data_IF_915396129524
#
_entry.id   IF_915396129524
#
_cell.length_a   1.000
_cell.length_b   1.000
_cell.length_c   1.000
_cell.angle_alpha   90.00
_cell.angle_beta   90.00
_cell.angle_gamma   90.00
#
_symmetry.space_group_name_H-M   'P 1'
#
loop_
_entity.id
_entity.type
_entity.pdbx_description
1 polymer ?
#
# COMPACT_ATOMS: atom_id res chain seq x y z
N UNK A 1 -15.74 14.99 -6.04
CA UNK A 1 -14.86 14.02 -5.11
C UNK A 1 -13.76 13.31 -6.48
N UNK A 2 -12.76 13.05 -5.88
CA UNK A 2 -11.89 12.40 -6.92
C UNK A 2 -11.22 11.43 -6.49
N UNK A 3 -11.28 10.17 -7.64
CA UNK A 3 -10.65 9.35 -6.92
C UNK A 3 -9.08 8.53 -8.02
N UNK A 4 -8.28 8.39 -7.61
CA UNK A 4 -7.28 8.08 -7.67
C UNK A 4 -6.96 6.37 -7.98
N UNK A 5 -6.55 6.01 -9.09
CA UNK A 5 -6.26 4.85 -10.06
C UNK A 5 -4.76 4.51 -10.10
N UNK A 6 -4.33 3.34 -9.40
CA UNK A 6 -2.87 2.85 -9.46
C UNK A 6 -2.49 1.66 -9.94
N UNK A 7 -1.93 1.26 -10.29
CA UNK A 7 -1.46 -0.30 -10.79
C UNK A 7 -0.51 -0.63 -9.51
N UNK A 8 -0.71 -1.77 -8.53
CA UNK A 8 -0.04 -2.05 -7.70
C UNK A 8 0.70 -3.35 -7.40
N UNK A 9 1.93 -3.11 -7.07
CA UNK A 9 2.40 -5.05 -7.27
C UNK A 9 2.22 -5.64 -6.08
N UNK A 10 0.88 -6.52 -6.13
CA UNK A 10 0.14 -7.15 -5.32
C UNK A 10 1.26 -8.07 -4.84
N UNK A 11 1.96 -9.15 -5.05
CA UNK A 11 3.26 -9.80 -4.99
C UNK A 11 4.06 -9.15 -3.28
N UNK A 12 4.89 -7.76 -4.14
CA UNK A 12 5.78 -7.03 -2.86
C UNK A 12 4.47 -6.87 -1.98
N UNK A 13 3.50 -6.45 -2.35
CA UNK A 13 2.79 -6.20 -0.83
C UNK A 13 2.28 -7.15 -0.19
N UNK A 14 2.13 -8.30 -0.65
CA UNK A 14 1.84 -9.41 0.25
C UNK A 14 3.27 -10.05 1.20
N UNK A 15 4.69 -9.41 0.47
CA UNK A 15 5.35 -9.59 1.00
C UNK A 15 5.76 -8.62 2.04
N UNK A 16 5.71 -7.82 2.02
CA UNK A 16 5.73 -6.74 3.04
C UNK A 16 5.18 -7.10 4.21
N UNK A 17 3.75 -7.21 3.76
CA UNK A 17 2.45 -7.62 5.00
C UNK A 17 3.03 -9.10 5.55
N UNK A 18 3.44 -9.85 5.06
CA UNK A 18 4.04 -11.25 5.45
C UNK A 18 5.21 -10.64 6.63
N UNK A 19 6.26 -10.21 5.93
CA UNK A 19 7.17 -9.59 6.56
C UNK A 19 7.01 -9.25 7.98
N UNK A 20 6.39 -7.94 7.59
CA UNK A 20 5.92 -6.89 8.78
C UNK A 20 5.26 -8.42 10.13
N UNK A 21 4.40 -8.71 9.66
CA UNK A 21 3.64 -9.96 10.46
C UNK A 21 4.83 -10.65 11.32
N UNK A 22 5.84 -11.52 11.15
CA UNK A 22 7.53 -11.50 11.37
C UNK A 22 7.51 -10.81 12.42
N UNK A 23 8.41 -9.51 11.76
CA UNK A 23 8.83 -8.62 12.67
C UNK A 23 7.92 -8.63 13.94
N UNK A 24 6.54 -8.43 13.84
CA UNK A 24 5.89 -8.11 14.80
C UNK A 24 5.62 -8.85 15.52
N UNK A 25 5.96 -10.23 15.28
CA UNK A 25 5.82 -11.16 16.12
C UNK A 25 6.74 -11.35 16.98
N UNK A 26 8.34 -11.20 16.57
CA UNK A 26 9.53 -11.00 16.95
C UNK A 26 9.68 -9.98 17.77
N UNK A 27 9.18 -8.87 17.47
CA UNK A 27 9.19 -7.62 18.48
C UNK A 27 8.16 -7.97 19.87
N UNK A 28 7.28 -8.80 19.61
CA UNK A 28 6.11 -8.88 20.64
C UNK A 28 7.01 -9.93 21.44
N UNK A 29 7.24 -11.41 20.86
CA UNK A 29 8.36 -11.87 22.13
C UNK A 29 9.22 -11.40 22.67
N UNK A 30 10.00 -10.57 22.09
CA UNK A 30 11.01 -9.73 23.31
C UNK A 30 10.59 -8.97 23.81
N UNK A 31 9.33 -8.37 23.70
CA UNK A 31 9.05 -6.84 24.38
C UNK A 31 8.02 -7.90 25.95
N UNK A 32 7.83 -9.48 25.47
CA UNK A 32 7.60 -10.04 26.53
C UNK A 32 8.63 -11.14 27.94
N UNK A 33 9.89 -11.31 26.67
CA UNK A 33 10.86 -11.77 27.38
C UNK A 33 11.61 -10.11 28.50
N UNK A 34 11.54 -9.21 28.08
CA UNK A 34 12.11 -8.07 28.77
C UNK A 34 11.16 -7.81 29.87
N UNK A 35 10.03 -7.82 29.86
CA UNK A 35 8.84 -7.80 30.52
C UNK A 35 9.16 -8.66 31.92
N UNK A 36 9.34 -10.31 31.79
CA UNK A 36 9.79 -11.41 32.36
C UNK A 36 11.52 -10.84 33.32
N UNK A 37 11.69 -10.71 32.85
CA UNK A 37 13.50 -10.46 32.93
C UNK A 37 13.39 -9.42 34.18
N UNK A 38 14.14 -10.01 35.40
CA UNK A 38 13.98 -9.73 37.03
C UNK A 38 15.50 -8.45 37.25
N UNK A 39 15.56 -7.40 37.17
CA UNK A 39 16.73 -6.39 37.21
C UNK A 39 16.25 -6.20 38.71
N UNK A 40 17.61 -5.57 39.26
CA UNK A 40 17.18 -4.13 40.76
C UNK A 40 16.43 -3.36 40.55
N UNK A 41 16.06 -3.28 41.83
CA UNK A 41 15.03 -1.98 41.87
C UNK A 41 16.13 -0.41 41.36
N UNK A 42 17.09 -0.55 41.20
CA UNK A 42 17.86 0.88 40.49
C UNK A 42 17.52 0.33 39.00
N UNK A 43 17.52 -0.25 38.61
CA UNK A 43 17.42 -0.69 37.20
C UNK A 43 16.13 -0.71 36.35
N UNK A 44 14.95 -0.94 37.45
CA UNK A 44 13.35 -0.69 37.07
C UNK A 44 13.03 0.12 36.11
N UNK A 45 13.69 1.63 36.59
CA UNK A 45 12.89 2.76 35.29
C UNK A 45 13.66 2.65 34.34
N UNK A 46 15.45 2.35 34.38
CA UNK A 46 15.77 1.96 32.51
C UNK A 46 15.09 0.51 32.26
N UNK A 47 14.59 -0.28 32.51
CA UNK A 47 14.01 -1.37 31.92
C UNK A 47 12.42 -0.80 31.62
N UNK A 48 11.80 -0.05 32.39
CA UNK A 48 10.40 0.24 31.85
C UNK A 48 10.63 1.06 30.91
N UNK A 49 11.70 2.45 30.63
CA UNK A 49 11.98 2.80 29.46
C UNK A 49 12.29 2.63 28.22
N UNK A 50 12.97 1.56 28.40
CA UNK A 50 12.80 0.62 27.22
C UNK A 50 12.63 -0.18 26.79
N UNK A 51 11.44 -0.77 27.17
CA UNK A 51 9.78 -1.50 26.85
C UNK A 51 8.88 -0.08 25.90
N UNK A 52 9.34 0.56 26.91
CA UNK A 52 8.40 1.94 25.79
C UNK A 52 9.02 2.28 24.60
N UNK A 53 10.04 2.64 24.61
CA UNK A 53 10.81 2.84 23.47
C UNK A 53 10.79 1.92 22.38
N UNK A 54 10.71 0.41 22.89
CA UNK A 54 10.88 -0.90 21.89
C UNK A 54 9.46 -1.15 21.73
N UNK A 55 8.48 -0.56 22.23
CA UNK A 55 6.61 -0.55 22.11
C UNK A 55 6.54 0.50 20.82
N UNK A 56 6.75 0.90 20.49
CA UNK A 56 6.78 1.71 19.13
C UNK A 56 6.61 1.34 17.39
N UNK A 57 5.71 1.38 17.57
CA UNK A 57 4.92 0.18 16.03
C UNK A 57 6.04 1.06 15.18
N UNK A 58 6.63 2.37 14.81
CA UNK A 58 6.97 2.75 13.72
C UNK A 58 8.51 2.23 13.63
N UNK A 59 8.94 1.89 14.76
CA UNK A 59 10.72 1.40 14.81
C UNK A 59 10.52 0.46 13.52
N UNK A 60 9.85 -0.50 13.72
CA UNK A 60 9.79 -1.73 12.89
C UNK A 60 9.05 -1.58 12.19
N UNK A 61 8.56 -0.70 11.27
CA UNK A 61 7.27 -0.66 9.99
C UNK A 61 8.48 -1.21 9.02
N UNK A 62 7.70 -1.85 7.79
CA UNK A 62 8.61 -2.24 7.06
C UNK A 62 7.53 -1.55 5.86
N UNK A 63 8.76 -0.60 4.85
CA UNK A 63 7.87 0.18 4.15
C UNK A 63 7.86 -0.60 2.45
N UNK A 64 7.09 -0.15 1.93
CA UNK A 64 7.09 -0.87 0.75
C UNK A 64 8.32 -0.61 -0.19
N UNK A 65 8.86 -0.96 -1.03
CA UNK A 65 9.60 -1.01 -1.78
C UNK A 65 9.17 0.44 -3.05
N UNK A 66 10.43 1.40 -3.22
CA UNK A 66 9.75 2.36 -4.56
C UNK A 66 9.30 2.06 -5.72
N UNK A 67 8.11 1.89 -6.78
CA UNK A 67 7.77 0.76 -8.16
C UNK A 67 6.78 0.12 -7.28
N UNK A 68 6.45 -0.04 -6.30
CA UNK A 68 5.32 -0.96 -6.31
C UNK A 68 3.84 -0.74 -5.91
N UNK A 69 4.03 0.57 -5.91
CA UNK A 69 2.87 1.66 -7.54
C UNK A 69 3.14 2.56 -8.04
N UNK A 70 2.26 2.54 -8.83
CA UNK A 70 2.20 3.48 -10.03
C UNK A 70 0.98 3.79 -10.90
N UNK A 71 1.23 5.35 -10.21
CA UNK A 71 -0.29 6.14 -10.52
C UNK A 71 -0.49 6.02 -11.73
N UNK A 72 -1.92 5.12 -12.16
CA UNK A 72 -2.42 5.16 -13.54
C UNK A 72 -2.86 6.68 -14.07
N UNK A 73 -3.71 7.04 -13.19
CA UNK A 73 -4.62 8.64 -13.66
C UNK A 73 -5.48 9.00 -12.04
N UNK A 74 -6.59 10.00 -12.39
CA UNK A 74 -7.67 10.53 -11.39
C UNK A 74 -8.76 10.41 -12.24
N UNK A 75 -9.80 10.05 -11.41
CA UNK A 75 -11.14 9.88 -11.95
C UNK A 75 -11.82 11.05 -11.18
N UNK A 76 -12.10 12.08 -12.00
CA UNK A 76 -12.96 13.37 -11.44
C UNK A 76 -14.25 13.64 -12.23
N UNK A 77 -15.41 14.55 -11.92
CA UNK A 77 -16.98 14.11 -11.78
C UNK A 77 -16.91 14.87 -13.51
N UNK A 78 -16.91 13.38 -14.29
CA UNK A 78 -16.99 13.10 -15.71
C UNK A 78 -16.10 13.36 -16.64
N UNK A 79 -14.78 13.09 -15.87
CA UNK A 79 -13.45 12.95 -16.51
C UNK A 79 -12.16 12.53 -15.93
N UNK A 80 -11.29 11.14 -16.81
CA UNK A 80 -10.53 10.88 -16.31
C UNK A 80 -9.64 11.36 -16.84
N UNK A 81 -8.19 11.91 -16.17
CA UNK A 81 -7.03 12.37 -15.96
C UNK A 81 -5.92 11.31 -15.86
N UNK A 82 -5.26 10.38 -17.45
CA UNK A 82 -4.35 10.12 -16.85
C UNK A 82 -2.98 10.65 -16.80
N UNK A 83 -2.20 9.58 -16.17
CA UNK A 83 -1.24 10.59 -15.87
C UNK A 83 -0.12 9.78 -17.04
N UNK A 84 0.16 10.77 -18.26
CA UNK A 84 1.12 10.01 -18.97
C UNK A 84 2.53 10.30 -19.41
N UNK A 85 3.22 10.48 -18.23
CA UNK A 85 4.06 10.69 -17.59
C UNK A 85 4.62 9.10 -17.47
N UNK A 86 3.67 8.64 -16.92
CA UNK A 86 4.00 7.09 -16.56
C UNK A 86 3.66 6.35 -17.43
N UNK A 87 3.05 6.92 -18.67
CA UNK A 87 3.13 6.35 -20.22
C UNK A 87 1.99 5.77 -20.36
N UNK A 88 0.79 6.30 -19.41
CA UNK A 88 -0.17 5.58 -19.64
C UNK A 88 -1.54 6.83 -20.41
N UNK A 89 -2.01 6.82 -21.09
CA UNK A 89 -3.16 7.23 -22.29
C UNK A 89 -4.22 7.09 -22.06
N UNK A 90 -3.85 5.87 -21.78
CA UNK A 90 -5.67 4.99 -22.33
C UNK A 90 -6.04 3.54 -21.72
N UNK A 91 -7.07 3.21 -21.62
CA UNK A 91 -7.28 1.66 -21.07
C UNK A 91 -5.93 0.41 -21.62
N UNK A 92 -6.24 0.46 -23.18
CA UNK A 92 -5.58 -0.34 -24.03
C UNK A 92 -3.69 -0.20 -23.70
N UNK A 93 -3.45 0.68 -23.02
CA UNK A 93 -1.72 1.46 -22.52
C UNK A 93 -1.73 0.88 -20.79
N UNK A 94 -2.70 0.62 -20.57
CA UNK A 94 -2.88 0.05 -19.21
C UNK A 94 -2.86 -1.83 -18.97
N UNK A 95 -4.27 -1.68 -19.86
CA UNK A 95 -3.60 -3.62 -20.12
C UNK A 95 -2.85 -4.27 -21.16
N UNK A 96 -1.87 -3.35 -21.98
CA UNK A 96 -0.76 -3.48 -22.58
C UNK A 96 0.23 -3.80 -21.46
N UNK A 97 0.39 -2.94 -20.36
CA UNK A 97 1.60 -3.15 -19.46
C UNK A 97 1.24 -3.62 -18.77
N UNK A 98 0.10 -4.30 -17.85
CA UNK A 98 -0.39 -5.51 -16.82
C UNK A 98 -0.09 -6.57 -17.92
N UNK A 99 -0.08 -6.81 -19.00
CA UNK A 99 0.08 -8.55 -19.79
C UNK A 99 2.08 -8.37 -19.21
N UNK A 100 2.79 -7.22 -19.47
CA UNK A 100 3.86 -7.32 -19.63
C UNK A 100 4.20 -7.36 -17.49
N UNK A 101 3.86 -7.09 -16.95
CA UNK A 101 3.72 -7.18 -15.84
C UNK A 101 2.69 -7.99 -14.56
N UNK A 102 2.47 -9.16 -14.86
CA UNK A 102 1.74 -9.53 -14.09
C UNK A 102 1.41 -9.82 -12.83
N UNK A 103 2.27 -9.49 -12.11
CA UNK A 103 2.60 -9.00 -10.52
C UNK A 103 1.81 -8.01 -9.93
N UNK A 104 1.02 -7.01 -11.10
CA UNK A 104 0.34 -6.00 -10.86
C UNK A 104 -0.98 -5.78 -11.24
N UNK A 105 -1.89 -5.16 -10.04
CA UNK A 105 -3.19 -5.28 -10.31
C UNK A 105 -3.54 -3.75 -10.20
N UNK A 106 -4.83 -3.39 -11.05
CA UNK A 106 -5.30 -2.03 -10.72
C UNK A 106 -5.99 -2.32 -9.60
N UNK A 107 -5.93 -0.82 -8.86
CA UNK A 107 -6.13 -0.85 -7.66
C UNK A 107 -6.76 0.96 -7.36
N UNK A 108 -7.54 1.37 -6.94
CA UNK A 108 -8.24 2.79 -6.42
C UNK A 108 -7.66 3.06 -5.29
N UNK A 109 -7.67 4.42 -4.98
CA UNK A 109 -7.30 4.93 -3.97
C UNK A 109 -7.09 4.55 -2.55
N UNK A 110 -8.53 3.50 -2.27
CA UNK A 110 -8.46 2.87 -1.01
C UNK A 110 -8.13 1.70 -1.06
N UNK A 111 -7.28 0.86 -1.90
CA UNK A 111 -6.72 -0.35 -1.98
C UNK A 111 -7.63 -1.37 -2.23
N UNK A 112 -8.56 -0.93 -3.04
CA UNK A 112 -9.97 -2.07 -3.83
C UNK A 112 -9.51 -2.42 -4.68
N UNK A 113 -9.01 -3.47 -5.16
CA UNK A 113 -8.55 -4.41 -6.57
C UNK A 113 -9.75 -4.53 -7.46
N UNK A 114 -9.37 -3.76 -8.57
CA UNK A 114 -10.43 -3.47 -9.65
C UNK A 114 -9.91 -4.37 -11.10
N UNK A 115 -10.86 -5.08 -11.14
CA UNK A 115 -10.60 -5.84 -12.46
C UNK A 115 -10.55 -4.59 -13.68
N UNK A 116 -10.41 -5.05 -14.83
CA UNK A 116 -10.23 -4.51 -15.94
C UNK A 116 -11.98 -3.97 -16.54
N UNK A 117 -13.04 -4.76 -16.40
CA UNK A 117 -14.05 -4.15 -16.53
C UNK A 117 -14.53 -3.32 -15.66
N UNK A 118 -14.19 -3.62 -14.22
CA UNK A 118 -14.68 -2.30 -13.34
C UNK A 118 -13.82 -1.00 -13.78
N UNK A 119 -12.51 -1.02 -14.09
CA UNK A 119 -12.45 0.09 -14.29
C UNK A 119 -12.66 0.86 -15.56
N UNK A 120 -12.61 0.10 -16.37
CA UNK A 120 -13.49 0.28 -17.57
C UNK A 120 -14.91 0.89 -17.24
N UNK A 121 -15.68 0.66 -16.67
CA UNK A 121 -16.91 1.46 -16.27
C UNK A 121 -16.62 2.51 -15.66
N UNK A 122 -15.59 2.96 -14.81
CA UNK A 122 -15.35 4.20 -14.20
C UNK A 122 -14.97 5.00 -15.56
N UNK A 123 -14.05 4.66 -16.33
CA UNK A 123 -13.40 5.11 -17.33
C UNK A 123 -15.11 5.55 -18.53
N UNK A 124 -15.89 4.77 -18.84
CA UNK A 124 -16.97 5.21 -19.01
C UNK A 124 -18.56 5.91 -18.57
N UNK A 125 -18.10 6.24 -17.10
CA UNK A 125 -18.74 7.31 -16.21
C UNK A 125 -18.07 8.31 -16.65
N UNK A 126 -16.87 8.42 -16.61
CA UNK A 126 -16.15 9.47 -16.99
C UNK A 126 -16.28 10.26 -17.83
N UNK A 127 -16.60 9.69 -19.29
CA UNK A 127 -16.65 10.19 -20.80
C UNK A 127 -18.08 10.21 -21.01
N UNK A 128 -19.45 9.88 -20.41
CA UNK A 128 -20.39 10.24 -20.78
C UNK A 128 -20.99 11.44 -20.15
N UNK A 129 -19.95 12.48 -19.65
CA UNK A 129 -20.50 14.05 -19.41
C UNK A 129 -19.80 15.13 -20.63
N UNK A 130 -19.04 14.22 -21.30
CA UNK A 130 -18.35 15.60 -22.37
C UNK A 130 -19.82 15.42 -23.47
N UNK A 131 -20.86 14.80 -23.25
CA UNK A 131 -22.00 15.14 -24.14
C UNK A 131 -23.28 15.59 -23.44
N UNK A 132 -23.28 16.30 -22.70
CA UNK A 132 -24.47 17.08 -22.51
C UNK A 132 -24.49 18.47 -22.72
#
# INVERSE_FOLDING_TARGET
MSTQYSVVNTRITEEVAEFQKKVSAIRAEWLRMMREASVSADLQEIKEDLIDKLSDRALFSVEEPEGTSIVIGTARAGHFSWRTENGFHDLDSVMRWLQSHPDYTICDEYGTIETAEEFKQVLDWCGTYISS
#
